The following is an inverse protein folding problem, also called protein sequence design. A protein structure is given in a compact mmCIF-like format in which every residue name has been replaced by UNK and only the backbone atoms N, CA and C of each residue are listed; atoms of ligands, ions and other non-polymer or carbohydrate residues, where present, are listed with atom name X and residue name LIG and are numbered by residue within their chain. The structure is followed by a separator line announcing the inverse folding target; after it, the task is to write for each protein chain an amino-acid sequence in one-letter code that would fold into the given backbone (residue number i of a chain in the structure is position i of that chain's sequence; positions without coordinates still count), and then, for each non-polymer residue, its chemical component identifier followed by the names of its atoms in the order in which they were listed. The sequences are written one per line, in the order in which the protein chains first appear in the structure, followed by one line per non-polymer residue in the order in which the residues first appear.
data_IF_150034374495
#
_entry.id   IF_150034374495
#
_cell.length_a   1.000
_cell.length_b   1.000
_cell.length_c   1.000
_cell.angle_alpha   90.00
_cell.angle_beta   90.00
_cell.angle_gamma   90.00
#
_symmetry.space_group_name_H-M   'P 1'
#
loop_
_entity.id
_entity.type
_entity.pdbx_description
1 polymer ?
#
# COMPACT_ATOMS: atom_id res chain seq x y z
N UNK A 1 -23.49 -4.58 4.05
CA UNK A 1 -22.27 -3.42 3.06
C UNK A 1 -20.88 -4.13 3.24
N UNK A 2 -20.53 -5.40 1.96
CA UNK A 2 -19.85 -5.59 2.27
C UNK A 2 -18.55 -4.92 0.96
N UNK A 3 -17.92 -3.36 1.40
CA UNK A 3 -17.43 -2.82 0.36
C UNK A 3 -16.35 -4.08 0.76
N UNK A 4 -15.63 -4.31 -1.27
CA UNK A 4 -14.30 -4.16 -1.39
C UNK A 4 -13.56 -3.74 -0.89
N UNK A 5 -12.96 -3.84 0.14
CA UNK A 5 -11.89 -2.20 0.83
C UNK A 5 -10.74 -3.33 -0.54
N UNK A 6 -10.30 -2.02 -0.97
CA UNK A 6 -9.02 -2.25 -2.19
C UNK A 6 -8.24 -1.87 -1.17
N UNK A 7 -6.89 -3.04 -1.37
CA UNK A 7 -5.75 -3.73 -0.90
C UNK A 7 -5.15 -3.36 -1.81
N UNK A 8 -4.13 -2.24 -1.80
CA UNK A 8 -2.90 -2.27 -2.18
C UNK A 8 -1.37 -2.42 -1.44
N UNK A 9 -0.60 -3.36 -2.33
CA UNK A 9 0.65 -3.26 -1.62
C UNK A 9 1.75 -1.91 -1.93
N UNK A 10 2.29 -1.53 -1.54
CA UNK A 10 2.86 -0.19 -1.21
C UNK A 10 4.03 -0.39 -1.04
N UNK A 11 5.44 -0.44 -2.09
CA UNK A 11 6.85 -0.12 -1.60
C UNK A 11 7.22 1.16 -1.88
N UNK A 12 8.46 1.69 -1.10
CA UNK A 12 8.80 2.95 -0.93
C UNK A 12 9.63 2.93 -0.86
N UNK A 13 10.85 3.58 -0.90
CA UNK A 13 12.01 4.00 -0.75
C UNK A 13 12.13 5.30 -0.18
N UNK A 14 13.33 5.03 0.25
CA UNK A 14 13.82 6.17 1.20
C UNK A 14 15.28 6.95 0.73
N UNK A 15 15.07 8.29 0.97
CA UNK A 15 16.69 8.82 1.10
C UNK A 15 17.65 8.44 2.70
N UNK A 16 16.46 8.36 3.11
CA UNK A 16 17.01 8.03 5.16
C UNK A 16 16.14 7.02 5.47
N UNK A 17 16.09 6.70 7.23
CA UNK A 17 16.13 5.87 7.48
C UNK A 17 14.06 6.18 7.69
N UNK A 18 13.17 4.98 7.23
CA UNK A 18 11.56 5.12 6.86
C UNK A 18 11.00 5.55 8.04
N UNK A 19 9.98 6.40 7.82
CA UNK A 19 8.66 6.47 9.42
C UNK A 19 8.15 5.30 9.75
N UNK A 20 8.76 4.11 10.46
CA UNK A 20 7.85 2.94 10.36
C UNK A 20 7.14 3.18 11.28
N UNK A 21 7.68 3.71 12.72
CA UNK A 21 6.11 4.19 13.49
C UNK A 21 5.29 5.17 13.10
N UNK A 22 5.21 5.92 12.20
CA UNK A 22 4.23 6.63 11.68
C UNK A 22 3.32 6.19 11.01
N UNK A 23 4.05 5.46 10.51
CA UNK A 23 3.32 4.32 8.73
C UNK A 23 2.41 3.56 9.87
N UNK A 24 2.83 2.68 10.45
CA UNK A 24 2.17 1.82 11.59
C UNK A 24 1.00 2.42 12.47
N UNK A 25 0.66 3.56 12.10
CA UNK A 25 -0.40 4.29 12.97
C UNK A 25 -1.46 4.81 12.18
N UNK A 26 -0.79 4.91 11.15
CA UNK A 26 -1.90 5.34 9.76
C UNK A 26 -2.92 4.39 10.02
N UNK A 27 -4.23 5.10 9.56
CA UNK A 27 -5.20 3.84 9.49
C UNK A 27 -5.56 3.45 8.08
N UNK A 28 -5.65 2.24 8.10
CA UNK A 28 -6.05 1.38 6.94
C UNK A 28 -4.47 0.96 6.75
N UNK A 29 -3.39 1.27 6.99
CA UNK A 29 -1.76 0.25 6.63
C UNK A 29 -1.70 -0.38 7.79
N UNK A 30 -1.70 -1.81 6.97
CA UNK A 30 -1.25 -2.99 8.06
C UNK A 30 -0.02 -3.96 7.18
N UNK A 31 0.85 -5.10 7.52
CA UNK A 31 1.84 -5.90 7.22
C UNK A 31 3.02 -4.64 7.08
N UNK A 32 2.96 -4.03 7.78
CA UNK A 32 4.80 -3.03 7.33
C UNK A 32 6.01 -3.77 7.74
N UNK A 33 6.79 -3.84 7.20
CA UNK A 33 8.01 -4.67 6.76
C UNK A 33 9.07 -3.18 6.25
N UNK A 34 10.21 -3.17 6.87
CA UNK A 34 10.92 -2.57 6.87
C UNK A 34 12.34 -3.03 6.42
N UNK A 35 13.19 -3.17 4.94
CA UNK A 35 14.47 -3.42 4.73
C UNK A 35 15.48 -2.41 4.28
N UNK A 36 16.33 -2.09 5.49
CA UNK A 36 16.90 -0.45 5.33
C UNK A 36 16.05 0.36 5.09
N UNK A 37 16.52 0.85 3.59
CA UNK A 37 15.53 2.37 3.43
C UNK A 37 14.36 1.65 2.73
N UNK A 38 14.29 0.32 2.63
CA UNK A 38 12.98 0.26 1.92
C UNK A 38 11.94 0.11 2.48
N UNK A 39 10.57 0.33 2.00
CA UNK A 39 9.00 -0.21 3.06
C UNK A 39 8.45 -0.40 2.30
N UNK A 40 7.68 -1.69 2.88
CA UNK A 40 6.49 -2.41 2.09
C UNK A 40 5.31 -2.35 2.80
N UNK A 41 4.40 -2.17 2.72
CA UNK A 41 3.02 -2.61 3.80
C UNK A 41 1.98 -2.24 2.60
N UNK A 42 0.90 -3.19 3.25
CA UNK A 42 -0.57 -2.80 2.70
C UNK A 42 -1.54 -1.90 3.11
N UNK A 43 -1.90 -0.96 2.05
CA UNK A 43 -2.65 0.11 2.27
C UNK A 43 -3.86 -0.16 2.31
N UNK A 44 -5.46 -0.39 2.44
CA UNK A 44 -7.27 -0.84 2.80
C UNK A 44 -7.76 0.21 3.16
N UNK A 45 -8.61 0.59 1.33
CA UNK A 45 -9.09 2.07 1.44
C UNK A 45 -8.29 3.42 0.84
N UNK A 46 -8.00 4.16 1.45
CA UNK A 46 -7.65 5.40 1.26
C UNK A 46 -5.69 5.75 1.45
N UNK A 47 -4.73 6.18 0.11
CA UNK A 47 -4.12 6.69 0.65
C UNK A 47 -3.71 7.61 1.82
N UNK A 48 -4.73 8.82 1.85
CA UNK A 48 -4.11 10.09 2.41
C UNK A 48 -3.66 9.52 3.80
N UNK A 49 -4.17 8.94 4.86
CA UNK A 49 -3.60 8.52 6.25
C UNK A 49 -2.03 8.25 5.87
N UNK A 50 -1.78 7.64 4.72
CA UNK A 50 -0.34 6.82 4.80
C UNK A 50 0.46 7.95 4.38
N UNK A 51 0.22 8.90 3.15
CA UNK A 51 1.03 9.97 2.60
C UNK A 51 0.98 10.99 3.76
N UNK A 52 0.05 11.17 4.23
CA UNK A 52 0.30 12.31 5.89
C UNK A 52 1.56 11.61 6.68
N UNK A 53 0.99 10.01 6.86
CA UNK A 53 2.43 9.70 8.09
C UNK A 53 4.03 9.90 6.88
N UNK A 54 4.18 9.74 5.70
CA UNK A 54 5.23 9.75 4.78
C UNK A 54 5.69 11.58 5.00
N UNK A 55 4.97 12.41 5.97
CA UNK A 55 5.16 13.86 5.44
C UNK A 55 6.22 13.91 6.51
N UNK A 56 7.21 15.21 5.50
CA UNK A 56 9.18 15.55 6.24
C UNK A 56 9.58 14.19 5.81
N UNK A 57 9.67 13.22 4.85
CA UNK A 57 10.20 12.10 4.38
C UNK A 57 10.76 12.19 3.63
N UNK A 58 11.97 11.90 2.70
CA UNK A 58 12.19 12.15 1.17
C UNK A 58 12.13 10.75 0.94
N UNK A 59 11.22 10.96 -0.06
CA UNK A 59 10.40 9.84 -0.30
C UNK A 59 11.41 9.44 -2.28
N UNK A 60 12.40 8.76 -2.58
CA UNK A 60 13.03 8.06 -3.70
C UNK A 60 11.85 7.33 -4.57
N UNK A 61 10.95 6.49 -4.50
CA UNK A 61 10.46 5.85 -5.27
C UNK A 61 8.96 5.67 -4.60
N UNK A 62 8.14 5.76 -5.06
CA UNK A 62 6.77 5.39 -4.86
C UNK A 62 5.91 3.82 -5.21
N UNK A 63 5.46 2.85 -5.51
CA UNK A 63 4.98 1.76 -5.95
C UNK A 63 3.65 1.54 -5.31
N UNK A 64 3.13 1.16 -6.22
CA UNK A 64 1.42 0.55 -5.58
C UNK A 64 0.83 -0.11 -6.62
N UNK A 65 0.54 -1.57 -5.91
CA UNK A 65 0.38 -2.43 -6.90
C UNK A 65 -0.92 -3.12 -6.36
N UNK A 66 -2.25 -2.42 -6.75
CA UNK A 66 -3.25 -3.60 -6.54
C UNK A 66 -3.22 -5.14 -6.34
N UNK A 67 -3.31 -5.73 -4.96
CA UNK A 67 -3.84 -6.86 -4.48
C UNK A 67 -4.97 -6.89 -4.94
N UNK A 68 -4.92 -8.24 -6.41
CA UNK A 68 -6.41 -8.59 -6.61
C UNK A 68 -6.38 -9.70 -5.62
N UNK A 69 -7.70 -9.89 -4.92
CA UNK A 69 -7.79 -10.93 -3.96
C UNK A 69 -7.83 -12.74 -5.71
N UNK A 70 -7.46 -13.86 -4.68
CA UNK A 70 -7.45 -14.83 -5.77
C UNK A 70 -8.87 -15.01 -6.40
N UNK A 71 -9.82 -14.30 -5.94
CA UNK A 71 -11.20 -14.74 -7.41
C UNK A 71 -11.77 -14.30 -7.85
N UNK A 72 -10.66 -13.68 -8.91
CA UNK A 72 -12.02 -12.68 -10.13
C UNK A 72 -10.72 -13.07 -11.32
N UNK A 73 -11.39 -14.93 -11.39
CA UNK A 73 -11.31 -15.68 -12.44
C UNK A 73 -12.48 -14.86 -13.71
N UNK A 74 -11.88 -13.68 -14.15
CA UNK A 74 -12.65 -13.14 -15.19
C UNK A 74 -13.20 -14.76 -16.45
N UNK A 75 -14.42 -15.30 -16.40
CA UNK A 75 -14.20 -15.47 -17.65
C UNK A 75 -14.38 -14.37 -18.69
N UNK A 76 -13.62 -14.76 -19.79
CA UNK A 76 -14.31 -13.91 -21.23
C UNK A 76 -15.01 -14.80 -21.65
N UNK A 77 -16.15 -13.96 -21.64
CA UNK A 77 -17.32 -14.21 -22.08
C UNK A 77 -17.35 -13.79 -23.96
N UNK A 78 -16.22 -15.14 -24.22
CA UNK A 78 -16.73 -14.75 -26.32
C UNK A 78 -18.08 -15.08 -26.09
N UNK A 79 -18.12 -13.57 -27.07
CA UNK A 79 -19.81 -13.16 -27.82
C UNK A 79 -19.69 -13.65 -29.16
N UNK A 80 -20.60 -14.38 -29.07
CA UNK A 80 -20.65 -14.92 -31.15
C UNK A 80 -21.35 -14.25 -31.73
#
# INVERSE_FOLDING_TARGET
MSQEVRVQRVEVSFVGPPPVRQVMRASGVSEVQVEGALLHCLVCGSFQPFLEALLGHEVISFTSTPIRPPDSEFKEVKTW
#
